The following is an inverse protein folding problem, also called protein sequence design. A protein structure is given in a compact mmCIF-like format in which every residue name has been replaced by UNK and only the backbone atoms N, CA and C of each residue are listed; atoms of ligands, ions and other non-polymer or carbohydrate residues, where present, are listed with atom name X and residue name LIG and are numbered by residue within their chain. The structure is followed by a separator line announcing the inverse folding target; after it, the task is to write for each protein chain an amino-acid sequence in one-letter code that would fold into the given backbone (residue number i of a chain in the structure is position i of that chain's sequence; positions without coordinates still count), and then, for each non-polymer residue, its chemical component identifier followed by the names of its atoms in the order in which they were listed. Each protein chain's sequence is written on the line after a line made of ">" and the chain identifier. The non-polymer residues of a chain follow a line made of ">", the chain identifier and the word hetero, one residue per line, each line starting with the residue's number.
data_IF_635380251204
#
_entry.id   IF_635380251204
#
_cell.length_a   1.000
_cell.length_b   1.000
_cell.length_c   1.000
_cell.angle_alpha   90.00
_cell.angle_beta   90.00
_cell.angle_gamma   90.00
#
_symmetry.space_group_name_H-M   'P 1'
#
loop_
_entity.id
_entity.type
_entity.pdbx_description
1 polymer ?
#
# COMPACT_ATOMS: atom_id res chain seq x y z
N UNK A 1 -40.91 16.57 -8.33
CA UNK A 1 -40.66 17.55 -7.00
C UNK A 1 -40.03 18.36 -7.60
N UNK A 2 -40.23 19.87 -7.05
CA UNK A 2 -39.77 21.39 -7.64
C UNK A 2 -38.03 21.37 -7.01
N UNK A 3 -37.52 21.53 -7.99
CA UNK A 3 -36.12 22.05 -7.45
C UNK A 3 -35.97 23.35 -6.85
N UNK A 4 -35.51 23.71 -5.49
CA UNK A 4 -35.68 24.74 -4.69
C UNK A 4 -33.68 25.20 -5.32
N UNK A 5 -33.36 26.40 -5.38
CA UNK A 5 -32.64 27.23 -5.82
C UNK A 5 -33.04 28.76 -5.05
N UNK A 6 -32.46 28.91 -4.11
CA UNK A 6 -32.66 29.88 -3.47
C UNK A 6 -31.02 30.90 -3.40
N UNK A 7 -31.30 31.87 -3.82
CA UNK A 7 -31.16 33.38 -3.63
C UNK A 7 -29.62 33.44 -3.62
N UNK A 8 -29.23 35.08 -3.92
CA UNK A 8 -28.32 35.67 -4.19
C UNK A 8 -27.76 36.73 -3.32
N UNK A 9 -26.53 37.51 -3.25
CA UNK A 9 -26.70 38.93 -2.63
C UNK A 9 -26.98 39.41 -0.83
N UNK A 10 -25.98 40.75 -1.03
CA UNK A 10 -24.75 40.67 -1.13
C UNK A 10 -24.02 40.95 0.21
N UNK A 11 -22.47 41.54 -0.06
CA UNK A 11 -21.50 41.57 1.16
C UNK A 11 -21.91 43.04 1.25
N UNK A 12 -21.88 43.86 2.14
CA UNK A 12 -21.61 45.60 1.95
C UNK A 12 -20.35 45.80 2.64
N UNK A 13 -19.60 46.93 2.20
CA UNK A 13 -18.45 47.65 2.68
C UNK A 13 -18.82 48.25 3.55
N UNK A 14 -17.48 48.40 4.36
CA UNK A 14 -17.37 49.77 5.29
C UNK A 14 -15.70 49.82 5.73
N UNK A 15 -14.58 50.81 5.30
CA UNK A 15 -14.22 51.48 6.43
C UNK A 15 -12.96 51.30 7.20
N UNK A 16 -11.51 51.05 6.26
CA UNK A 16 -10.49 52.16 6.70
C UNK A 16 -10.44 53.34 7.96
N UNK A 17 -9.19 52.80 8.98
CA UNK A 17 -9.30 53.94 9.79
C UNK A 17 -7.36 53.17 9.93
N UNK A 18 -6.39 53.87 9.61
CA UNK A 18 -5.11 54.19 9.62
C UNK A 18 -4.47 54.61 11.55
N UNK A 19 -3.55 53.60 11.87
CA UNK A 19 -2.28 54.98 12.63
C UNK A 19 -0.95 54.45 12.99
N UNK A 20 -0.59 55.03 12.84
CA UNK A 20 1.20 54.41 13.22
C UNK A 20 1.71 54.94 14.48
N UNK A 21 2.49 53.89 15.18
CA UNK A 21 3.65 54.49 15.85
C UNK A 21 4.20 53.24 16.79
N UNK A 22 5.61 53.11 16.38
CA UNK A 22 6.01 51.93 16.35
C UNK A 22 6.57 51.68 18.17
N UNK A 23 6.83 50.32 18.36
CA UNK A 23 8.13 50.34 19.80
C UNK A 23 8.82 48.84 19.06
N UNK A 24 10.03 49.12 19.14
CA UNK A 24 11.47 48.59 18.11
C UNK A 24 11.14 46.96 19.59
N UNK A 25 10.84 45.59 18.25
CA UNK A 25 11.15 44.92 19.50
C UNK A 25 12.93 44.03 18.93
N UNK A 26 13.43 44.34 19.35
CA UNK A 26 14.68 43.14 19.60
C UNK A 26 14.46 42.21 19.47
N UNK A 27 14.46 41.87 17.36
CA UNK A 27 14.14 40.84 16.88
C UNK A 27 16.10 39.92 17.21
N UNK A 28 15.88 39.23 18.21
CA UNK A 28 17.40 38.23 17.52
C UNK A 28 17.00 37.70 16.48
N UNK A 29 18.14 37.56 15.61
CA UNK A 29 17.59 36.54 13.90
C UNK A 29 16.97 35.27 15.17
N UNK A 30 16.28 34.63 14.34
CA UNK A 30 15.59 33.61 14.80
C UNK A 30 16.36 32.59 13.70
N UNK A 31 17.56 31.84 13.71
CA UNK A 31 17.80 31.49 12.27
C UNK A 31 16.66 30.17 12.09
N UNK A 32 15.78 30.81 11.04
CA UNK A 32 15.14 29.73 10.28
C UNK A 32 16.25 28.75 10.26
N UNK A 33 15.99 27.59 11.18
CA UNK A 33 16.18 25.98 10.95
C UNK A 33 15.39 25.35 10.16
N UNK A 34 15.81 25.13 8.83
CA UNK A 34 14.86 24.62 8.09
C UNK A 34 14.27 23.38 8.45
N UNK A 35 13.22 22.87 8.62
CA UNK A 35 12.42 21.66 9.35
C UNK A 35 13.76 20.76 8.25
N UNK A 36 13.77 19.74 9.25
CA UNK A 36 14.64 18.51 8.58
C UNK A 36 14.00 17.97 7.73
N UNK A 37 15.19 17.50 6.68
CA UNK A 37 14.21 17.08 5.65
C UNK A 37 13.36 15.70 6.13
N UNK A 38 12.20 15.70 5.69
CA UNK A 38 11.08 14.65 5.66
C UNK A 38 11.85 13.29 4.85
N UNK A 39 12.79 12.29 5.57
CA UNK A 39 13.22 11.26 5.14
C UNK A 39 12.01 10.29 4.67
N UNK A 40 11.48 10.64 3.35
CA UNK A 40 10.59 9.13 2.98
C UNK A 40 11.00 7.90 3.14
N UNK A 41 10.00 6.87 4.67
CA UNK A 41 10.42 5.95 4.71
C UNK A 41 10.86 5.51 3.57
N UNK A 42 11.79 4.74 3.58
CA UNK A 42 12.20 3.43 2.36
C UNK A 42 12.02 1.96 2.52
N UNK A 43 11.52 2.07 1.27
CA UNK A 43 10.21 0.67 0.79
C UNK A 43 10.41 -0.40 1.46
N UNK A 44 10.11 -1.17 2.44
CA UNK A 44 10.87 -2.49 2.39
C UNK A 44 10.53 -3.16 1.80
N UNK A 45 11.93 -4.14 1.53
CA UNK A 45 11.88 -5.52 1.06
C UNK A 45 10.88 -6.61 0.37
N UNK A 46 10.82 -6.85 -0.91
CA UNK A 46 9.50 -7.86 -1.12
C UNK A 46 10.68 -9.07 -0.56
N UNK A 47 10.16 -9.75 0.28
CA UNK A 47 10.40 -11.15 0.51
C UNK A 47 11.05 -12.31 -0.87
N UNK A 48 12.37 -12.79 -0.84
CA UNK A 48 12.46 -13.76 -1.96
C UNK A 48 11.46 -15.43 -2.04
N UNK A 49 10.97 -15.51 -1.09
CA UNK A 49 10.29 -16.84 -0.54
C UNK A 49 9.52 -16.81 0.66
N UNK A 50 7.87 -17.20 0.27
CA UNK A 50 7.38 -17.86 1.59
C UNK A 50 7.24 -19.24 1.42
N UNK A 51 6.69 -19.57 2.72
CA UNK A 51 6.27 -21.09 3.20
C UNK A 51 5.25 -20.66 4.20
N UNK A 52 4.87 -21.90 4.77
CA UNK A 52 4.13 -22.27 6.17
C UNK A 52 4.44 -21.76 7.08
N UNK A 53 5.59 -21.05 7.24
CA UNK A 53 6.70 -20.66 8.65
C UNK A 53 7.41 -19.37 8.36
N UNK A 54 6.91 -18.79 7.08
CA UNK A 54 6.15 -17.33 7.16
C UNK A 54 5.30 -16.38 7.87
N UNK A 55 5.74 -15.49 8.44
CA UNK A 55 4.70 -14.91 9.53
C UNK A 55 3.40 -14.80 8.56
N UNK A 56 2.03 -14.58 9.08
CA UNK A 56 0.97 -15.19 8.95
C UNK A 56 0.73 -12.95 7.97
N UNK A 57 1.27 -12.50 8.81
CA UNK A 57 1.31 -10.92 8.27
C UNK A 57 1.61 -10.30 6.89
N UNK A 58 2.97 -10.93 6.83
CA UNK A 58 4.09 -11.17 5.97
C UNK A 58 3.43 -11.80 4.87
N UNK A 59 2.29 -12.54 4.74
CA UNK A 59 1.69 -13.63 4.04
C UNK A 59 0.40 -12.71 3.25
N UNK A 60 -0.24 -12.68 4.03
CA UNK A 60 -1.30 -11.29 3.86
C UNK A 60 -0.84 -9.96 2.91
N UNK A 61 0.00 -9.69 3.27
CA UNK A 61 1.20 -8.70 2.40
C UNK A 61 1.56 -8.59 1.06
N UNK A 62 1.46 -9.93 0.92
CA UNK A 62 2.13 -10.23 -0.02
C UNK A 62 1.27 -10.68 -1.37
N UNK A 63 1.24 -10.78 -2.32
CA UNK A 63 0.75 -11.79 -3.80
C UNK A 63 1.53 -12.17 -4.79
N UNK A 64 1.17 -12.98 -4.89
CA UNK A 64 2.19 -14.10 -5.65
C UNK A 64 1.63 -14.08 -7.26
N UNK A 65 2.71 -13.41 -8.13
CA UNK A 65 2.40 -13.03 -9.59
C UNK A 65 3.44 -13.92 -10.62
N UNK A 66 2.42 -14.97 -11.80
CA UNK A 66 3.12 -15.00 -12.79
C UNK A 66 4.32 -13.62 -13.48
N UNK A 67 5.13 -13.81 -13.26
CA UNK A 67 5.86 -12.98 -14.61
C UNK A 67 6.02 -12.83 -15.95
N UNK A 68 5.80 -13.26 -16.48
CA UNK A 68 5.41 -13.61 -17.66
C UNK A 68 3.90 -13.30 -18.22
N UNK A 69 2.71 -13.37 -17.27
CA UNK A 69 1.33 -13.15 -17.59
C UNK A 69 1.24 -12.12 -16.99
N UNK A 70 1.87 -11.77 -15.86
CA UNK A 70 1.13 -10.87 -14.72
C UNK A 70 -0.24 -11.17 -14.08
N UNK A 71 -0.57 -12.52 -14.59
CA UNK A 71 -1.74 -13.25 -13.36
C UNK A 71 -1.54 -13.45 -12.04
N UNK A 72 -2.34 -12.95 -11.51
CA UNK A 72 -1.70 -13.59 -9.93
C UNK A 72 -2.45 -15.12 -9.78
N UNK A 73 -1.34 -15.88 -8.73
CA UNK A 73 -1.42 -17.20 -8.67
C UNK A 73 -2.08 -17.59 -6.78
N UNK A 74 -3.13 -18.08 -7.38
CA UNK A 74 -3.90 -18.41 -5.84
C UNK A 74 -3.57 -19.20 -5.44
N UNK A 75 -3.92 -19.81 -4.58
CA UNK A 75 -3.76 -21.39 -3.37
C UNK A 75 -2.28 -21.44 -2.70
N UNK A 76 -1.32 -20.72 -2.86
CA UNK A 76 -0.14 -21.04 -2.50
C UNK A 76 0.42 -21.17 -1.32
N UNK A 77 1.12 -22.43 -1.04
CA UNK A 77 1.90 -22.88 -0.13
C UNK A 77 2.95 -22.34 0.15
N UNK A 78 3.81 -22.56 -1.23
CA UNK A 78 4.96 -22.24 -0.74
C UNK A 78 5.43 -21.44 -1.85
N UNK A 79 6.73 -20.22 -2.16
CA UNK A 79 6.80 -19.86 -3.44
C UNK A 79 8.50 -19.45 -2.96
N UNK A 80 8.89 -19.84 -3.88
CA UNK A 80 10.80 -19.22 -4.02
C UNK A 80 10.91 -18.35 -5.60
N UNK A 81 11.50 -17.39 -5.33
CA UNK A 81 11.44 -16.56 -6.39
C UNK A 81 13.04 -17.03 -7.18
N UNK A 82 13.57 -17.46 -6.09
CA UNK A 82 14.90 -16.87 -6.95
C UNK A 82 15.07 -18.77 -7.42
N UNK A 83 14.32 -19.41 -7.14
CA UNK A 83 14.46 -20.83 -7.52
C UNK A 83 13.78 -20.98 -8.87
N UNK A 84 13.00 -20.08 -8.93
CA UNK A 84 11.77 -19.76 -9.88
C UNK A 84 10.26 -21.13 -9.80
N UNK A 85 10.06 -21.12 -8.49
CA UNK A 85 8.92 -22.56 -8.00
C UNK A 85 8.33 -21.87 -6.95
N UNK A 86 6.81 -22.65 -7.54
CA UNK A 86 5.83 -22.64 -6.66
C UNK A 86 4.90 -24.10 -6.45
N UNK A 87 4.88 -24.14 -5.40
CA UNK A 87 3.93 -25.16 -4.70
C UNK A 87 2.22 -24.66 -4.52
N UNK A 88 1.64 -25.08 -4.59
CA UNK A 88 0.10 -24.23 -4.67
C UNK A 88 -0.69 -26.26 -4.78
N UNK A 89 -2.27 -25.59 -3.70
CA UNK A 89 -3.21 -26.63 -3.93
C UNK A 89 -3.70 -26.70 -5.21
N UNK A 90 -3.60 -28.20 -5.58
CA UNK A 90 -4.43 -28.51 -6.85
C UNK A 90 -6.01 -27.72 -6.85
N UNK A 91 -6.38 -27.48 -7.92
CA UNK A 91 -7.73 -26.57 -8.19
C UNK A 91 -8.56 -27.29 -9.80
N UNK A 92 -10.07 -28.16 -9.60
CA UNK A 92 -10.20 -28.49 -10.66
C UNK A 92 -11.67 -27.87 -10.59
N UNK A 93 -12.58 -27.25 -11.29
CA UNK A 93 -13.55 -26.43 -11.11
C UNK A 93 -14.35 -25.45 -9.86
N UNK A 94 -12.85 -24.99 -10.03
CA UNK A 94 -13.50 -24.01 -8.80
C UNK A 94 -12.68 -24.41 -7.29
N UNK A 95 -13.16 -25.60 -7.24
CA UNK A 95 -13.06 -26.64 -5.71
C UNK A 95 -11.24 -27.27 -5.67
N UNK A 96 -11.00 -27.20 -4.49
CA UNK A 96 -9.97 -27.77 -3.96
C UNK A 96 -9.59 -29.64 -4.05
N UNK A 97 -8.91 -29.86 -4.92
CA UNK A 97 -8.59 -31.19 -5.58
C UNK A 97 -8.36 -32.35 -4.02
N UNK A 98 -8.99 -33.33 -3.59
CA UNK A 98 -8.64 -34.13 -2.85
C UNK A 98 -8.22 -35.63 -3.10
N UNK A 99 -7.32 -36.66 -2.64
CA UNK A 99 -6.94 -37.57 -2.64
C UNK A 99 -6.96 -38.54 -1.47
N UNK A 100 -7.43 -39.49 -1.06
CA UNK A 100 -6.80 -40.16 0.15
C UNK A 100 -7.29 -39.28 1.59
N UNK A 101 -8.20 -39.02 1.51
CA UNK A 101 -8.41 -37.91 2.70
C UNK A 101 -7.17 -36.34 2.60
N UNK A 102 -6.94 -35.99 1.80
CA UNK A 102 -5.94 -35.31 1.55
C UNK A 102 -5.94 -34.41 0.45
N UNK A 103 -5.41 -32.76 0.97
CA UNK A 103 -5.51 -32.14 -0.50
C UNK A 103 -4.28 -32.82 -1.39
N UNK A 104 -4.74 -32.13 -2.50
CA UNK A 104 -3.45 -32.11 -3.55
C UNK A 104 -2.53 -31.19 -3.47
N UNK A 105 -1.40 -31.06 -3.52
CA UNK A 105 -0.61 -30.24 -3.51
C UNK A 105 0.23 -30.48 -5.30
N UNK A 106 0.24 -29.37 -6.19
CA UNK A 106 1.12 -29.23 -7.67
C UNK A 106 2.46 -28.15 -6.93
N UNK A 107 3.63 -28.93 -7.17
CA UNK A 107 4.72 -27.71 -7.08
C UNK A 107 5.50 -28.04 -8.70
N UNK A 108 5.41 -26.69 -9.46
CA UNK A 108 5.18 -26.03 -11.02
C UNK A 108 6.61 -25.18 -10.58
N UNK A 109 7.62 -25.17 -11.87
CA UNK A 109 8.70 -24.34 -12.06
C UNK A 109 7.98 -23.68 -12.91
N UNK A 110 8.34 -22.30 -12.72
CA UNK A 110 7.03 -21.32 -13.20
C UNK A 110 8.34 -19.95 -13.11
N UNK A 111 8.42 -18.91 -13.25
CA UNK A 111 8.47 -17.31 -13.88
C UNK A 111 7.66 -16.81 -12.94
N UNK A 112 8.32 -16.21 -11.18
CA UNK A 112 7.50 -15.73 -10.43
C UNK A 112 7.99 -14.52 -9.84
N UNK A 113 6.92 -13.38 -9.29
CA UNK A 113 7.10 -12.69 -8.44
C UNK A 113 6.64 -12.24 -7.68
N UNK A 114 6.95 -11.58 -6.06
CA UNK A 114 6.56 -11.26 -5.15
C UNK A 114 5.74 -9.68 -5.24
N UNK A 115 4.71 -9.35 -5.17
CA UNK A 115 4.53 -7.78 -5.37
C UNK A 115 3.85 -7.23 -3.80
N UNK A 116 3.99 -6.05 -3.23
CA UNK A 116 3.19 -5.63 -2.34
C UNK A 116 1.43 -5.84 -2.47
N UNK A 117 0.82 -5.92 -1.62
CA UNK A 117 -0.55 -5.99 -1.92
C UNK A 117 -0.54 -4.29 -1.40
N UNK A 118 -1.37 -3.42 -2.39
CA UNK A 118 -1.69 -2.57 -2.14
C UNK A 118 -3.29 -1.52 -0.82
N UNK A 119 -2.44 -1.10 -0.11
CA UNK A 119 -3.19 -0.38 0.76
C UNK A 119 -3.07 -1.09 2.58
N UNK A 120 -2.08 -2.05 2.67
CA UNK A 120 -1.71 -2.87 3.61
C UNK A 120 -0.48 -1.85 4.11
N UNK A 121 -0.53 -0.95 5.32
CA UNK A 121 0.22 -0.05 5.86
C UNK A 121 1.78 -0.95 6.51
N UNK A 122 3.02 -0.39 6.15
CA UNK A 122 3.74 -0.99 7.11
C UNK A 122 3.97 -0.97 8.15
N UNK A 123 3.58 -1.93 8.83
CA UNK A 123 3.87 -1.73 10.93
C UNK A 123 5.52 -0.98 11.27
#
# INVERSE_FOLDING_TARGET
>A
MAGNTKAAKPAADTSKATDPAGTAQDQKPVTDALPDPVVAPEPEPLPTSIDTRTPVDLRARVKLVDAETGETIGKVIAADVVAGQVTRFAVENGNLVRKDDRFVTITEDRSIRFEWVEGVPAE
#
